data_IF_250869466869
#
_entry.id   IF_250869466869
#
_cell.length_a   1.000
_cell.length_b   1.000
_cell.length_c   1.000
_cell.angle_alpha   90.00
_cell.angle_beta   90.00
_cell.angle_gamma   90.00
#
_symmetry.space_group_name_H-M   'P 1'
#
loop_
_entity.id
_entity.type
_entity.pdbx_description
1 polymer ?
#
# COMPACT_ATOMS: atom_id res chain seq x y z
N UNK A 1 59.27 63.19 -30.44
CA UNK A 1 59.42 64.32 -29.73
C UNK A 1 57.70 64.11 -29.26
N UNK A 2 57.87 64.92 -27.93
CA UNK A 2 57.24 65.78 -27.44
C UNK A 2 56.44 66.61 -28.44
N UNK A 3 55.07 67.53 -28.00
CA UNK A 3 54.34 67.14 -26.90
C UNK A 3 53.36 68.24 -27.05
N UNK A 4 52.67 68.67 -26.08
CA UNK A 4 51.34 69.73 -26.05
C UNK A 4 49.91 70.08 -27.27
N UNK A 5 49.29 69.79 -26.41
CA UNK A 5 48.21 70.58 -25.91
C UNK A 5 47.66 71.93 -27.07
N UNK A 6 46.50 72.25 -27.08
CA UNK A 6 45.96 73.27 -26.94
C UNK A 6 44.39 73.62 -26.79
N UNK A 7 43.57 74.33 -26.19
CA UNK A 7 41.98 74.28 -25.87
C UNK A 7 40.76 74.92 -26.56
N UNK A 8 39.72 74.62 -25.99
CA UNK A 8 38.56 75.58 -25.94
C UNK A 8 37.45 75.53 -27.20
N UNK A 9 36.36 75.42 -26.52
CA UNK A 9 34.98 75.71 -27.53
C UNK A 9 33.88 75.53 -27.53
N UNK A 10 32.55 76.52 -26.11
CA UNK A 10 31.72 75.99 -26.11
C UNK A 10 30.69 75.90 -27.67
N UNK A 11 29.20 76.13 -27.66
CA UNK A 11 28.11 75.53 -27.27
C UNK A 11 27.24 74.99 -28.28
N UNK A 12 25.97 74.71 -27.87
CA UNK A 12 24.18 74.22 -27.90
C UNK A 12 24.28 73.92 -29.36
N UNK A 13 23.15 73.30 -29.60
CA UNK A 13 21.81 72.85 -30.26
C UNK A 13 21.25 71.89 -29.76
N UNK A 14 20.11 72.14 -29.54
CA UNK A 14 18.90 71.19 -28.96
C UNK A 14 17.89 70.16 -30.38
N UNK A 15 18.18 68.87 -30.84
CA UNK A 15 17.09 67.96 -31.36
C UNK A 15 17.16 66.86 -30.47
N UNK A 16 16.08 66.77 -29.84
CA UNK A 16 15.83 65.55 -29.23
C UNK A 16 15.10 64.39 -30.66
N UNK A 17 15.73 63.32 -30.29
CA UNK A 17 15.02 62.33 -31.03
C UNK A 17 14.66 61.26 -30.95
N UNK A 18 13.36 61.09 -30.39
CA UNK A 18 12.71 60.12 -29.74
C UNK A 18 13.23 58.42 -30.04
N UNK A 19 14.23 57.78 -29.57
CA UNK A 19 14.51 56.40 -30.49
C UNK A 19 13.53 55.18 -29.41
N UNK A 20 12.38 55.17 -30.22
CA UNK A 20 11.26 54.48 -29.20
C UNK A 20 11.75 52.43 -29.70
N UNK A 21 12.09 52.49 -28.64
CA UNK A 21 13.17 51.12 -28.22
C UNK A 21 12.15 49.82 -28.31
N UNK A 22 11.61 49.10 -28.83
CA UNK A 22 10.32 47.96 -28.82
C UNK A 22 11.18 47.04 -28.06
N UNK A 23 11.17 47.32 -26.81
CA UNK A 23 11.57 45.60 -25.88
C UNK A 23 10.49 44.73 -26.34
N UNK A 24 10.57 43.74 -27.18
CA UNK A 24 10.22 42.43 -27.57
C UNK A 24 10.59 41.65 -26.22
N UNK A 25 9.59 41.81 -25.00
CA UNK A 25 9.73 40.98 -23.76
C UNK A 25 9.25 39.16 -24.54
N UNK A 26 10.18 38.58 -25.04
CA UNK A 26 10.01 36.86 -25.58
C UNK A 26 9.72 36.43 -24.11
N UNK A 27 8.36 36.46 -23.70
CA UNK A 27 7.77 35.64 -22.68
C UNK A 27 8.35 34.07 -23.07
N UNK A 28 9.12 33.69 -21.89
CA UNK A 28 9.31 31.88 -21.68
C UNK A 28 8.09 31.64 -20.80
N UNK A 29 7.67 30.78 -21.65
CA UNK A 29 6.62 30.03 -21.21
C UNK A 29 6.72 29.13 -19.98
N UNK A 30 6.41 29.57 -18.59
CA UNK A 30 6.69 29.03 -17.16
C UNK A 30 6.05 27.57 -17.18
N UNK A 31 6.99 26.29 -18.26
CA UNK A 31 6.48 25.58 -17.93
C UNK A 31 6.10 25.11 -16.81
N UNK A 32 4.21 25.19 -16.76
CA UNK A 32 3.94 23.84 -15.42
C UNK A 32 3.99 22.69 -15.07
N UNK A 33 5.08 22.20 -14.44
CA UNK A 33 5.65 20.95 -14.62
C UNK A 33 4.44 20.44 -13.79
N UNK A 34 3.60 19.34 -14.85
CA UNK A 34 2.48 18.80 -15.12
C UNK A 34 3.08 17.70 -13.84
N UNK A 35 1.97 17.91 -12.69
CA UNK A 35 2.11 16.94 -12.04
C UNK A 35 2.01 15.49 -12.30
N UNK A 36 3.51 14.84 -12.58
CA UNK A 36 3.40 13.28 -13.07
C UNK A 36 2.17 12.77 -12.01
N UNK A 37 1.13 12.08 -12.72
CA UNK A 37 0.15 11.39 -12.01
C UNK A 37 0.92 9.88 -10.98
N UNK A 38 0.82 10.10 -9.73
CA UNK A 38 1.15 9.61 -8.79
C UNK A 38 0.97 8.05 -9.20
N UNK A 39 1.94 7.64 -9.48
CA UNK A 39 2.70 5.74 -10.06
C UNK A 39 1.45 4.78 -9.34
N UNK A 40 0.83 4.30 -10.29
CA UNK A 40 -0.26 3.30 -9.25
C UNK A 40 0.98 2.03 -8.90
N UNK A 41 0.30 2.35 -7.45
CA UNK A 41 0.94 1.60 -5.91
C UNK A 41 1.10 -0.26 -6.24
N UNK A 42 0.56 -0.52 -7.95
CA UNK A 42 0.58 -2.21 -8.13
C UNK A 42 1.74 -2.26 -9.41
N UNK A 43 2.29 -2.77 -9.15
CA UNK A 43 3.14 -3.90 -10.66
C UNK A 43 3.29 -5.47 -10.53
N UNK A 44 3.77 -6.09 -12.01
CA UNK A 44 4.14 -7.35 -11.64
C UNK A 44 5.35 -7.66 -11.22
N UNK A 45 5.61 -8.81 -10.73
CA UNK A 45 6.80 -9.22 -10.03
C UNK A 45 7.16 -10.18 -10.11
N UNK A 46 8.26 -10.69 -10.97
CA UNK A 46 8.98 -11.94 -11.55
C UNK A 46 9.71 -12.82 -10.34
N UNK A 47 9.67 -13.61 -9.55
CA UNK A 47 9.83 -14.17 -8.48
C UNK A 47 9.98 -15.78 -8.23
N UNK A 48 11.10 -16.15 -8.27
CA UNK A 48 11.31 -17.82 -7.96
C UNK A 48 10.56 -18.73 -8.79
N UNK A 49 10.57 -18.22 -10.28
CA UNK A 49 10.17 -18.60 -11.57
C UNK A 49 8.16 -18.75 -11.39
N UNK A 50 7.82 -17.48 -10.63
CA UNK A 50 6.63 -17.47 -10.33
C UNK A 50 6.06 -15.87 -10.86
N UNK A 51 4.88 -15.49 -11.05
CA UNK A 51 4.93 -14.46 -11.07
C UNK A 51 3.57 -13.91 -10.01
N UNK A 52 3.77 -12.79 -10.01
CA UNK A 52 3.04 -11.74 -8.08
C UNK A 52 2.61 -10.48 -9.35
N UNK A 53 1.72 -10.07 -8.43
CA UNK A 53 1.64 -8.76 -8.58
C UNK A 53 1.80 -8.07 -6.65
N UNK A 54 2.68 -7.02 -7.13
CA UNK A 54 3.01 -6.21 -5.61
C UNK A 54 2.25 -4.91 -5.42
N UNK A 55 1.34 -4.22 -4.90
CA UNK A 55 1.13 -3.01 -4.34
C UNK A 55 2.21 -2.31 -3.04
N UNK A 56 2.44 -1.31 -3.43
CA UNK A 56 3.61 -0.57 -2.68
C UNK A 56 2.64 0.69 -2.14
N UNK A 57 2.42 0.82 -1.13
CA UNK A 57 1.54 1.53 -0.57
C UNK A 57 2.47 2.69 0.79
N UNK A 58 2.67 3.77 0.32
CA UNK A 58 3.13 5.50 1.32
C UNK A 58 2.37 5.78 2.31
N UNK A 59 1.52 5.32 3.31
CA UNK A 59 1.12 5.92 4.24
C UNK A 59 0.75 7.81 3.89
N UNK A 60 1.37 8.40 3.73
CA UNK A 60 1.98 9.55 3.52
C UNK A 60 0.72 10.25 2.07
N UNK A 61 0.50 9.26 0.85
CA UNK A 61 -0.20 9.75 0.03
C UNK A 61 -1.54 8.60 0.11
N UNK A 62 -1.70 7.71 0.76
CA UNK A 62 -2.86 6.61 0.85
C UNK A 62 -3.35 6.33 2.31
N UNK A 63 -4.31 6.17 2.79
CA UNK A 63 -4.38 5.65 3.84
C UNK A 63 -5.42 4.08 3.52
N UNK A 64 -5.02 3.28 4.60
CA UNK A 64 -5.33 1.73 4.51
C UNK A 64 -6.56 1.79 5.79
N UNK A 65 -7.32 1.10 4.78
CA UNK A 65 -8.73 0.95 5.86
C UNK A 65 -9.01 -0.83 5.55
N UNK A 66 -9.67 -0.89 6.55
CA UNK A 66 -10.51 -2.15 6.43
C UNK A 66 -11.79 -1.98 6.25
N UNK A 67 -12.43 -3.16 5.81
CA UNK A 67 -13.71 -3.22 5.30
C UNK A 67 -14.73 -4.38 5.99
N UNK A 68 -15.69 -4.25 6.47
CA UNK A 68 -16.12 -5.76 6.26
C UNK A 68 -17.82 -5.70 6.29
N UNK A 69 -18.59 -4.96 6.47
CA UNK A 69 -19.65 -4.25 6.64
C UNK A 69 -20.16 -3.43 5.84
N UNK A 70 -20.98 -3.30 5.14
CA UNK A 70 -21.33 -1.69 4.49
C UNK A 70 -22.11 -1.06 5.34
N UNK A 71 -22.60 0.29 5.05
CA UNK A 71 -23.65 0.90 5.47
C UNK A 71 -24.53 0.87 6.01
N UNK A 72 -25.32 -0.41 5.35
CA UNK A 72 -26.54 -1.38 5.31
C UNK A 72 -26.30 -2.05 6.36
N UNK A 73 -25.51 -2.43 7.14
CA UNK A 73 -24.77 -3.46 8.11
C UNK A 73 -24.75 -4.65 7.97
N UNK A 74 -24.90 -5.35 6.66
CA UNK A 74 -24.24 -6.57 5.74
C UNK A 74 -23.09 -6.54 5.09
N UNK A 75 -22.52 -7.78 5.05
CA UNK A 75 -21.45 -8.05 4.75
C UNK A 75 -21.03 -7.67 3.46
N UNK A 76 -19.92 -6.59 3.14
CA UNK A 76 -20.10 -6.22 1.98
C UNK A 76 -19.29 -7.78 0.76
N UNK A 77 -18.58 -8.65 1.47
CA UNK A 77 -18.20 -9.88 0.66
C UNK A 77 -17.75 -9.87 -0.69
N UNK A 78 -17.69 -8.89 -1.29
CA UNK A 78 -16.91 -8.85 -2.83
C UNK A 78 -16.55 -7.15 -2.99
N UNK A 79 -15.94 -7.18 -4.12
CA UNK A 79 -15.32 -5.82 -4.62
C UNK A 79 -16.33 -4.80 -5.38
N UNK A 80 -17.28 -5.46 -5.92
CA UNK A 80 -18.48 -4.72 -6.52
C UNK A 80 -19.65 -4.25 -5.30
N UNK A 81 -19.67 -4.88 -4.42
CA UNK A 81 -20.32 -4.26 -3.05
C UNK A 81 -19.20 -2.92 -2.66
N UNK A 82 -17.99 -3.33 -2.37
CA UNK A 82 -17.18 -2.23 -1.59
C UNK A 82 -16.87 -0.91 -2.53
N UNK A 83 -17.23 -1.03 -4.17
CA UNK A 83 -16.76 0.27 -5.27
C UNK A 83 -18.55 0.94 -5.14
N UNK A 84 -19.51 -0.01 -4.46
CA UNK A 84 -20.83 0.84 -4.48
C UNK A 84 -20.76 1.92 -2.98
N UNK A 85 -19.80 1.59 -2.55
CA UNK A 85 -19.43 2.86 -1.21
C UNK A 85 -19.31 3.87 -1.65
N UNK A 86 -19.33 5.07 -0.34
CA UNK A 86 -18.69 6.06 -1.27
C UNK A 86 -17.40 6.19 -0.86
N UNK A 87 -16.60 5.62 -0.49
CA UNK A 87 -15.00 5.19 -0.16
C UNK A 87 -14.36 4.92 -1.38
N UNK A 88 -14.66 3.95 -2.79
CA UNK A 88 -14.94 3.81 -3.85
C UNK A 88 -13.67 4.49 -4.81
N UNK A 89 -14.31 5.94 -4.99
CA UNK A 89 -13.75 7.27 -5.54
C UNK A 89 -12.60 7.46 -5.37
N UNK A 90 -11.84 6.35 -4.10
CA UNK A 90 -10.41 7.13 -3.89
C UNK A 90 -9.72 5.83 -4.30
N UNK A 91 -10.33 4.63 -3.69
CA UNK A 91 -9.65 2.91 -3.91
C UNK A 91 -8.81 2.96 -5.39
N UNK A 92 -7.49 2.32 -4.11
CA UNK A 92 -6.70 2.62 -5.94
C UNK A 92 -6.19 0.65 -5.38
N UNK A 93 -6.03 0.50 -5.14
CA UNK A 93 -6.05 -1.35 -4.20
C UNK A 93 -7.15 -1.65 -3.22
N UNK A 94 -7.53 -2.99 -3.26
CA UNK A 94 -8.32 -3.59 -2.64
C UNK A 94 -8.04 -5.31 -2.72
N UNK A 95 -7.78 -5.67 -1.54
CA UNK A 95 -7.48 -7.40 -1.43
C UNK A 95 -8.06 -8.04 0.27
N UNK A 96 -8.72 -9.21 0.13
CA UNK A 96 -8.86 -9.86 1.20
C UNK A 96 -8.39 -9.93 2.15
N UNK A 97 -8.69 -9.11 3.83
CA UNK A 97 -7.56 -9.14 4.32
C UNK A 97 -7.62 -10.93 5.56
N UNK A 98 -8.15 -10.33 6.64
CA UNK A 98 -7.48 -11.70 7.88
C UNK A 98 -8.74 -12.74 7.28
N UNK A 99 -8.54 -13.80 7.88
CA UNK A 99 -9.23 -15.61 7.69
C UNK A 99 -10.43 -14.99 8.53
N UNK A 100 -11.47 -15.27 8.09
CA UNK A 100 -12.89 -15.71 8.43
C UNK A 100 -13.56 -16.57 8.47
N UNK A 101 -14.82 -17.20 8.72
CA UNK A 101 -15.13 -18.14 8.86
C UNK A 101 -16.23 -18.24 7.81
N UNK A 102 -17.12 -19.34 7.80
CA UNK A 102 -18.12 -19.56 6.65
C UNK A 102 -19.26 -18.47 6.88
N UNK A 103 -19.64 -17.86 7.75
CA UNK A 103 -20.67 -16.54 8.16
C UNK A 103 -19.46 -15.07 7.21
N UNK A 104 -18.59 -15.01 7.41
CA UNK A 104 -17.22 -13.84 6.58
C UNK A 104 -17.44 -13.34 7.58
N UNK A 105 -17.33 -13.48 8.94
CA UNK A 105 -16.79 -13.18 10.15
C UNK A 105 -15.61 -13.23 10.72
N UNK A 106 -14.71 -12.44 10.96
CA UNK A 106 -13.38 -12.13 11.47
C UNK A 106 -13.05 -13.25 12.55
N UNK A 107 -11.77 -14.70 12.15
CA UNK A 107 -11.55 -15.86 12.75
C UNK A 107 -10.77 -14.82 14.38
N UNK A 108 -10.08 -14.12 14.13
CA UNK A 108 -9.55 -13.29 14.81
C UNK A 108 -9.71 -11.87 15.13
N UNK A 109 -8.71 -10.85 15.91
CA UNK A 109 -8.41 -9.80 16.03
C UNK A 109 -9.21 -9.11 14.77
N UNK A 110 -9.88 -8.28 14.97
CA UNK A 110 -10.79 -6.96 14.38
C UNK A 110 -11.10 -5.81 14.46
N UNK A 111 -10.56 -4.96 13.95
CA UNK A 111 -10.47 -3.17 14.44
C UNK A 111 -10.56 -2.59 13.45
N UNK A 112 -12.08 -1.93 13.40
CA UNK A 112 -12.79 -0.89 12.34
C UNK A 112 -13.22 0.22 12.89
N UNK A 113 -12.20 1.22 12.11
CA UNK A 113 -12.36 3.13 13.21
C UNK A 113 -12.00 3.01 14.29
N UNK A 114 -10.96 2.13 14.99
CA UNK A 114 -10.33 2.35 16.45
C UNK A 114 -11.46 1.98 16.92
N UNK A 115 -12.61 0.71 16.74
CA UNK A 115 -13.39 0.05 17.54
C UNK A 115 -13.55 -1.35 17.03
N UNK A 116 -12.60 -1.76 18.35
CA UNK A 116 -12.34 -3.53 17.97
C UNK A 116 -13.61 -3.98 18.10
N UNK A 117 -14.13 -4.77 16.96
CA UNK A 117 -15.36 -5.32 16.59
C UNK A 117 -15.13 -7.18 17.06
N UNK A 118 -14.26 -7.59 16.70
CA UNK A 118 -13.69 -8.93 17.33
C UNK A 118 -12.66 -8.99 17.93
N UNK A 119 -12.38 -9.86 19.59
CA UNK A 119 -11.17 -9.82 19.95
C UNK A 119 -9.92 -11.02 19.54
N UNK A 120 -9.11 -11.01 19.60
CA UNK A 120 -7.65 -11.78 18.85
C UNK A 120 -8.30 -13.21 19.67
N UNK A 121 -7.78 -14.10 18.56
CA UNK A 121 -8.33 -15.71 19.18
C UNK A 121 -6.37 -16.14 19.10
N UNK A 122 -6.41 -16.34 20.53
CA UNK A 122 -4.95 -17.18 21.03
C UNK A 122 -5.10 -18.29 21.05
N UNK A 123 -5.97 -19.06 21.12
CA UNK A 123 -6.51 -20.55 20.74
C UNK A 123 -5.19 -21.23 19.94
N UNK A 124 -4.84 -22.36 20.29
CA UNK A 124 -4.76 -23.72 19.23
C UNK A 124 -5.66 -24.26 18.82
N UNK A 125 -5.31 -25.00 17.37
CA UNK A 125 -6.25 -25.49 16.50
C UNK A 125 -5.51 -25.51 15.00
N UNK A 126 -6.81 -26.12 14.29
CA UNK A 126 -6.13 -27.34 13.28
C UNK A 126 -5.77 -25.46 11.96
N UNK A 127 -5.49 -25.86 11.16
CA UNK A 127 -5.50 -25.04 9.66
C UNK A 127 -4.63 -24.07 10.14
N UNK A 128 -4.25 -23.30 8.90
CA UNK A 128 -3.35 -22.11 8.80
C UNK A 128 -3.63 -20.96 9.76
N UNK A 129 -4.48 -20.82 10.25
CA UNK A 129 -4.82 -19.85 11.11
C UNK A 129 -3.77 -20.07 12.97
N UNK A 130 -3.75 -21.15 12.98
CA UNK A 130 -3.48 -21.79 13.95
C UNK A 130 -1.89 -22.31 13.96
N UNK A 131 -1.43 -21.87 12.73
CA UNK A 131 0.43 -22.16 12.26
C UNK A 131 0.86 -21.26 13.48
N UNK A 132 1.56 -21.14 14.08
CA UNK A 132 2.01 -20.32 15.05
C UNK A 132 3.86 -19.95 14.33
N UNK A 133 4.46 -19.04 14.76
CA UNK A 133 3.05 -17.64 15.13
C UNK A 133 2.60 -16.63 13.99
N UNK A 134 1.04 -16.68 14.59
CA UNK A 134 -0.03 -16.19 13.52
C UNK A 134 0.38 -14.63 14.08
N UNK A 135 -0.22 -13.64 13.53
CA UNK A 135 0.05 -12.30 13.83
C UNK A 135 -1.01 -11.22 13.37
N UNK A 136 -1.15 -9.70 13.44
CA UNK A 136 -1.93 -8.72 13.30
C UNK A 136 -1.14 -7.75 12.31
N UNK A 137 -1.79 -7.27 11.76
CA UNK A 137 -1.31 -6.54 10.84
C UNK A 137 -2.43 -5.08 11.52
N UNK A 138 -1.84 -4.52 11.67
CA UNK A 138 -2.48 -2.79 12.15
C UNK A 138 -2.17 -1.39 11.36
N UNK A 139 -2.88 -0.34 11.16
CA UNK A 139 -3.14 0.78 10.45
C UNK A 139 -3.04 1.68 11.91
N UNK A 140 -2.33 2.82 12.29
CA UNK A 140 -2.24 3.35 13.32
C UNK A 140 -2.43 5.32 12.72
N UNK A 141 -3.19 6.23 11.95
CA UNK A 141 -2.86 6.78 11.70
C UNK A 141 -2.20 6.71 10.09
N UNK A 142 -0.75 7.29 10.23
CA UNK A 142 -0.09 7.19 8.71
C UNK A 142 1.27 6.12 9.05
N UNK A 143 0.78 5.12 10.37
CA UNK A 143 1.96 4.11 10.73
C UNK A 143 0.94 2.93 10.49
N UNK A 144 1.89 1.93 10.17
CA UNK A 144 1.73 0.07 10.29
C UNK A 144 2.83 -1.00 10.64
N UNK A 145 2.51 -1.81 10.89
CA UNK A 145 3.16 -3.38 11.42
C UNK A 145 2.37 -3.92 11.29
N UNK A 146 3.21 -4.98 11.10
CA UNK A 146 3.08 -6.53 11.65
C UNK A 146 3.43 -6.86 12.71
N UNK A 147 2.94 -7.71 13.63
CA UNK A 147 3.37 -8.00 14.77
C UNK A 147 2.74 -9.53 15.14
N UNK A 148 3.39 -10.29 16.00
CA UNK A 148 2.75 -11.17 16.49
C UNK A 148 1.89 -11.57 17.59
N UNK A 149 1.19 -12.18 17.44
CA UNK A 149 -0.02 -11.64 18.62
C UNK A 149 -0.27 -11.11 19.69
N UNK A 150 0.99 -12.50 20.14
CA UNK A 150 0.96 -12.12 21.68
C UNK A 150 1.90 -10.83 21.65
N UNK A 151 3.11 -10.42 21.12
CA UNK A 151 3.70 -9.45 20.75
C UNK A 151 2.84 -7.86 21.12
N UNK A 152 1.88 -8.07 20.26
CA UNK A 152 0.85 -7.05 19.57
C UNK A 152 -0.16 -6.86 20.92
N UNK A 153 -0.44 -7.57 21.70
CA UNK A 153 -1.70 -7.69 22.69
C UNK A 153 -0.69 -7.67 24.13
N UNK A 154 0.78 -7.41 24.38
CA UNK A 154 1.15 -6.79 25.42
C UNK A 154 1.41 -5.52 25.22
N UNK A 155 1.57 -4.36 23.61
CA UNK A 155 2.19 -3.02 23.60
C UNK A 155 0.67 -2.44 23.66
N UNK A 156 -0.62 -3.75 23.81
CA UNK A 156 -1.83 -1.85 23.94
C UNK A 156 -2.08 -1.06 23.15
N UNK A 157 -1.66 -1.25 21.52
CA UNK A 157 -1.90 -0.50 21.07
C UNK A 157 -3.21 -0.57 20.20
N UNK A 158 -3.54 1.01 20.26
CA UNK A 158 -5.13 1.28 20.08
C UNK A 158 -4.97 2.17 18.69
N UNK A 159 -5.20 0.77 17.87
CA UNK A 159 -4.91 1.36 16.28
C UNK A 159 -6.07 1.68 15.76
N UNK A 160 -6.49 2.17 14.39
CA UNK A 160 -7.78 2.56 13.85
C UNK A 160 -8.32 1.20 12.96
N UNK A 161 -6.96 0.41 12.47
CA UNK A 161 -7.29 -0.77 11.73
C UNK A 161 -6.37 -1.85 12.32
N UNK A 162 -7.44 -2.98 12.72
CA UNK A 162 -6.41 -4.24 12.51
C UNK A 162 -7.07 -5.44 12.36
N UNK A 163 -6.42 -6.47 11.54
CA UNK A 163 -6.85 -7.66 11.40
C UNK A 163 -5.87 -8.70 11.67
N UNK A 164 -6.21 -9.48 12.42
CA UNK A 164 -5.35 -10.94 13.00
C UNK A 164 -5.60 -12.05 11.60
N UNK A 165 -4.55 -12.49 11.49
CA UNK A 165 -4.44 -13.75 9.91
C UNK A 165 -3.46 -14.71 10.59
N UNK A 166 -3.12 -15.71 9.44
CA UNK A 166 -1.75 -16.63 10.09
C UNK A 166 -1.57 -17.61 9.04
N UNK A 167 -0.10 -17.96 8.77
CA UNK A 167 0.76 -17.76 10.07
C UNK A 167 1.48 -16.46 9.21
N UNK A 168 2.03 -15.40 10.10
CA UNK A 168 3.19 -14.59 9.83
C UNK A 168 4.21 -15.37 8.58
N UNK A 169 4.37 -14.91 7.42
CA UNK A 169 5.25 -15.15 6.54
C UNK A 169 6.71 -15.06 7.20
N UNK A 170 7.23 -13.38 7.73
CA UNK A 170 8.58 -12.95 7.61
C UNK A 170 8.34 -12.85 9.45
N UNK A 171 8.98 -12.62 10.26
CA UNK A 171 9.18 -12.31 11.47
C UNK A 171 10.57 -11.29 12.01
N UNK A 172 10.74 -10.36 12.05
CA UNK A 172 12.19 -9.63 12.14
C UNK A 172 13.02 -10.03 11.17
N UNK A 173 12.49 -9.87 9.98
CA UNK A 173 13.75 -10.28 8.83
C UNK A 173 14.00 -12.18 8.76
N UNK A 174 13.33 -12.63 9.73
CA UNK A 174 13.55 -14.39 10.20
C UNK A 174 12.52 -15.20 8.89
N UNK A 175 12.45 -15.94 8.07
CA UNK A 175 11.02 -16.60 7.70
C UNK A 175 10.80 -17.64 9.20
N UNK A 176 9.29 -17.94 8.96
CA UNK A 176 8.44 -18.56 9.51
C UNK A 176 9.05 -20.11 9.70
N UNK A 177 9.46 -20.38 10.60
CA UNK A 177 10.28 -21.74 11.36
C UNK A 177 9.30 -22.66 10.94
N UNK A 178 7.92 -22.62 10.68
CA UNK A 178 7.85 -23.70 10.38
C UNK A 178 7.41 -23.85 8.67
N UNK A 179 7.62 -23.35 7.99
CA UNK A 179 7.98 -23.38 6.52
C UNK A 179 8.90 -23.95 5.80
N UNK A 180 8.71 -25.54 4.91
CA UNK A 180 9.33 -26.59 4.26
C UNK A 180 9.74 -25.84 2.77
N UNK A 181 10.77 -25.70 2.29
CA UNK A 181 11.36 -25.59 0.96
C UNK A 181 10.54 -26.67 0.47
N UNK A 182 10.31 -27.88 0.97
CA UNK A 182 9.86 -29.28 0.30
C UNK A 182 8.53 -29.17 0.53
N UNK A 183 7.52 -28.11 0.69
CA UNK A 183 6.60 -28.14 0.96
C UNK A 183 5.31 -28.44 -0.73
N UNK A 184 4.57 -29.28 -0.37
CA UNK A 184 3.71 -29.77 -1.37
C UNK A 184 2.73 -29.13 -1.70
N UNK A 185 2.48 -28.13 -0.85
CA UNK A 185 1.12 -27.48 -0.72
C UNK A 185 1.10 -26.36 -1.12
N UNK A 186 0.98 -26.24 -2.77
CA UNK A 186 0.58 -24.68 -3.45
C UNK A 186 -0.66 -24.59 -3.90
N UNK A 187 -0.95 -22.96 -3.65
CA UNK A 187 -1.95 -22.29 -4.05
C UNK A 187 -1.63 -21.03 -4.32
N UNK A 188 -2.82 -20.34 -5.02
CA UNK A 188 -2.86 -18.82 -4.95
C UNK A 188 -2.91 -18.04 -3.23
N UNK A 189 -1.97 -17.33 -3.49
CA UNK A 189 -1.54 -16.68 -1.65
C UNK A 189 -1.00 -15.70 -2.18
N UNK A 190 -1.61 -14.69 -1.22
CA UNK A 190 -1.48 -13.43 -0.73
C UNK A 190 -0.99 -12.57 0.95
N UNK A 191 -0.55 -11.87 0.96
CA UNK A 191 0.35 -11.49 2.07
C UNK A 191 0.18 -9.81 2.20
N UNK A 192 0.53 -9.43 3.36
CA UNK A 192 0.77 -8.16 3.74
C UNK A 192 1.72 -7.86 4.55
N UNK A 193 3.04 -6.96 4.27
CA UNK A 193 4.08 -6.99 4.95
C UNK A 193 4.44 -5.17 4.61
N UNK A 194 5.45 -4.97 5.60
CA UNK A 194 5.85 -3.54 6.16
C UNK A 194 7.23 -3.21 5.72
N UNK A 195 7.54 -2.56 5.38
CA UNK A 195 9.13 -2.17 4.74
C UNK A 195 10.05 -1.03 5.78
N UNK A 196 8.69 -0.26 6.07
CA UNK A 196 9.50 0.59 7.48
C UNK A 196 7.81 0.73 7.68
N UNK A 197 7.71 1.90 8.76
CA UNK A 197 6.31 2.52 9.63
C UNK A 197 5.70 3.57 8.43
N UNK A 198 5.88 3.77 7.55
CA UNK A 198 4.96 4.00 6.67
C UNK A 198 4.60 3.55 5.45
N UNK A 199 5.55 2.52 5.04
CA UNK A 199 5.35 1.90 3.70
C UNK A 199 4.48 0.83 3.84
N UNK A 200 3.14 -0.01 3.52
CA UNK A 200 2.93 -1.05 3.54
C UNK A 200 2.68 -1.92 2.08
N UNK A 201 3.30 -2.75 2.25
CA UNK A 201 2.91 -4.08 0.76
C UNK A 201 1.89 -4.92 0.39
N UNK A 202 1.52 -4.78 -0.42
CA UNK A 202 0.69 -6.06 -0.79
C UNK A 202 1.10 -7.03 -1.64
N UNK A 203 0.77 -8.10 -1.73
CA UNK A 203 1.07 -8.96 -2.85
C UNK A 203 0.45 -10.20 -2.79
N UNK A 204 0.17 -10.36 -4.12
CA UNK A 204 -0.24 -12.19 -4.50
C UNK A 204 0.07 -12.71 -5.81
N UNK A 205 -0.11 -14.15 -5.87
CA UNK A 205 0.78 -14.83 -6.78
C UNK A 205 -0.17 -15.08 -7.70
N UNK A 206 0.41 -15.09 -8.91
CA UNK A 206 -0.55 -15.50 -10.24
C UNK A 206 -0.58 -16.90 -10.57
N UNK A 207 0.41 -17.78 -9.71
CA UNK A 207 0.68 -19.12 -9.95
C UNK A 207 0.38 -19.73 -8.52
N UNK A 208 0.30 -20.96 -8.10
CA UNK A 208 0.03 -21.81 -7.60
C UNK A 208 1.86 -21.80 -6.39
N UNK A 209 2.06 -20.81 -5.29
CA UNK A 209 3.30 -21.01 -4.64
C UNK A 209 3.08 -21.81 -3.16
N UNK A 210 4.07 -22.15 -2.42
CA UNK A 210 3.99 -22.23 -0.93
C UNK A 210 4.40 -21.22 -0.12
N UNK A 211 3.96 -21.10 1.04
CA UNK A 211 4.60 -20.43 1.81
C UNK A 211 5.87 -19.67 2.09
N UNK A 212 6.51 -20.86 1.97
CA UNK A 212 8.20 -20.33 1.67
C UNK A 212 8.37 -19.50 0.80
N UNK A 213 7.95 -19.73 -0.52
CA UNK A 213 7.95 -19.13 -1.65
C UNK A 213 7.41 -17.21 -1.95
N UNK A 214 6.68 -17.35 -1.00
CA UNK A 214 5.42 -15.96 -0.92
C UNK A 214 6.40 -15.40 0.35
N UNK A 215 6.93 -16.10 1.60
CA UNK A 215 8.10 -15.53 2.71
C UNK A 215 8.92 -14.80 2.34
N UNK A 216 9.44 -15.56 0.90
CA UNK A 216 10.72 -14.88 0.77
C UNK A 216 10.54 -13.95 -0.36
N UNK A 217 9.70 -14.37 -1.00
CA UNK A 217 9.37 -13.07 -1.75
C UNK A 217 8.86 -11.96 -0.90
N UNK A 218 8.34 -11.66 0.12
CA UNK A 218 8.42 -10.63 0.90
C UNK A 218 9.64 -10.02 1.82
N UNK A 219 10.41 -11.22 2.02
CA UNK A 219 11.71 -11.12 2.73
C UNK A 219 12.76 -10.66 1.72
N UNK A 220 13.22 -11.12 0.55
CA UNK A 220 14.38 -11.09 -0.31
C UNK A 220 13.61 -9.47 -1.30
N UNK A 221 13.01 -9.89 -1.99
CA UNK A 221 12.70 -9.08 -3.50
C UNK A 221 11.84 -7.83 -2.69
N UNK A 222 10.78 -7.64 -1.53
CA UNK A 222 9.41 -7.27 -1.42
C UNK A 222 10.40 -6.66 -0.33
N UNK A 223 11.53 -6.43 0.70
CA UNK A 223 12.23 -6.15 1.71
C UNK A 223 11.20 -5.96 3.04
N UNK A 224 10.61 -6.54 2.68
CA UNK A 224 9.73 -6.51 4.12
C UNK A 224 9.97 -7.04 5.80
N UNK A 225 10.43 -6.46 6.67
CA UNK A 225 11.11 -7.49 7.90
C UNK A 225 9.52 -7.98 8.62
N UNK A 226 8.91 -7.82 8.67
CA UNK A 226 7.97 -8.41 9.20
C UNK A 226 6.44 -8.37 7.84
N UNK A 227 5.71 -9.51 7.31
CA UNK A 227 5.07 -10.04 6.44
C UNK A 227 3.81 -11.08 7.57
N UNK A 228 2.54 -11.18 6.85
CA UNK A 228 1.65 -11.84 7.38
C UNK A 228 0.72 -12.07 5.97
N UNK A 229 0.62 -13.54 6.01
CA UNK A 229 -0.61 -14.21 5.08
C UNK A 229 -1.71 -13.56 5.35
N UNK A 230 -2.54 -13.56 4.66
CA UNK A 230 -3.99 -13.35 4.59
C UNK A 230 -4.59 -14.36 4.21
N UNK A 231 -5.79 -14.04 3.92
CA UNK A 231 -6.80 -15.54 3.93
C UNK A 231 -6.63 -16.36 2.63
N UNK A 232 -6.46 -17.51 3.14
CA UNK A 232 -5.85 -18.68 1.97
C UNK A 232 -7.66 -19.67 1.66
N UNK A 233 -8.68 -19.37 2.22
CA UNK A 233 -9.60 -20.16 1.63
C UNK A 233 -9.92 -18.70 0.24
N UNK A 234 -9.75 -17.70 0.04
CA UNK A 234 -9.51 -17.21 -1.30
C UNK A 234 -8.61 -15.78 -1.04
N UNK A 235 -8.35 -15.32 -2.73
CA UNK A 235 -7.28 -15.02 -2.73
C UNK A 235 -7.40 -13.75 -3.32
N UNK A 236 -7.82 -12.90 -3.23
CA UNK A 236 -8.39 -11.66 -4.37
C UNK A 236 -7.76 -10.27 -4.48
N UNK A 237 -7.63 -10.04 -5.85
CA UNK A 237 -7.15 -8.56 -5.98
C UNK A 237 -8.16 -7.69 -6.88
N UNK A 238 -8.34 -6.21 -6.47
CA UNK A 238 -9.14 -4.84 -7.31
C UNK A 238 -7.64 -4.36 -7.05
N UNK A 239 -7.16 -4.19 -8.99
CA UNK A 239 -6.29 -3.22 -8.83
C UNK A 239 -6.51 -2.16 -10.32
N UNK A 240 -7.13 -1.32 -9.91
CA UNK A 240 -7.78 -0.75 -11.76
C UNK A 240 -6.84 -0.62 -12.13
N UNK A 241 -5.95 -0.28 -11.76
CA UNK A 241 -4.15 0.21 -12.78
C UNK A 241 -3.62 -1.23 -13.80
N UNK A 242 -3.92 -2.22 -13.13
CA UNK A 242 -4.12 -3.75 -14.41
C UNK A 242 -4.91 -4.15 -14.63
N UNK A 243 -5.94 -3.30 -14.81
CA UNK A 243 -7.75 -3.83 -14.90
C UNK A 243 -7.72 -4.70 -14.56
N UNK A 244 -7.48 -5.36 -13.19
CA UNK A 244 -8.19 -6.45 -12.55
C UNK A 244 -9.06 -6.46 -11.71
N UNK A 245 -10.11 -7.51 -11.73
CA UNK A 245 -10.98 -7.06 -10.63
C UNK A 245 -11.35 -8.36 -10.33
N UNK A 246 -10.80 -9.34 -9.47
CA UNK A 246 -11.44 -10.43 -9.16
C UNK A 246 -12.74 -10.57 -8.64
N UNK A 247 -13.53 -11.64 -8.80
CA UNK A 247 -14.96 -11.61 -8.55
C UNK A 247 -15.25 -13.69 -7.95
N UNK A 248 -14.46 -14.48 -7.75
CA UNK A 248 -14.62 -15.96 -7.98
C UNK A 248 -15.38 -16.28 -6.63
N UNK A 249 -15.50 -15.49 -5.42
CA UNK A 249 -15.76 -16.15 -4.48
C UNK A 249 -16.30 -15.11 -3.32
N UNK A 250 -17.01 -15.25 -2.16
CA UNK A 250 -17.69 -13.84 -1.24
C UNK A 250 -16.08 -14.12 -0.59
N UNK A 251 -15.96 -13.23 -0.08
CA UNK A 251 -14.62 -12.61 1.13
C UNK A 251 -15.41 -12.36 2.58
N UNK A 252 -14.53 -13.03 3.31
CA UNK A 252 -14.83 -11.49 4.86
C UNK A 252 -14.37 -10.70 4.63
N UNK A 253 -13.47 -9.82 5.74
CA UNK A 253 -12.94 -8.73 5.46
C UNK A 253 -11.85 -8.43 4.44
N UNK A 254 -12.29 -7.10 3.94
CA UNK A 254 -11.19 -6.59 2.69
C UNK A 254 -10.48 -5.59 3.38
N UNK A 255 -9.59 -5.41 2.87
CA UNK A 255 -8.44 -4.10 3.04
C UNK A 255 -8.14 -3.46 1.71
N UNK A 256 -8.06 -2.18 2.23
CA UNK A 256 -8.16 -1.34 0.83
C UNK A 256 -7.15 -0.37 1.01
N UNK A 257 -6.07 0.23 -0.25
CA UNK A 257 -5.85 1.29 0.13
C UNK A 257 -6.79 2.55 -0.86
N UNK A 258 -6.74 3.84 0.26
CA UNK A 258 -7.36 4.82 -0.76
C UNK A 258 -6.76 6.10 -1.03
N UNK A 259 -6.42 6.40 -1.26
CA UNK A 259 -6.13 8.11 -2.30
C UNK A 259 -6.05 8.83 -0.94
N UNK A 260 -5.24 9.60 -0.61
CA UNK A 260 -5.74 10.39 0.71
C UNK A 260 -6.21 12.02 -0.30
N UNK A 261 -7.31 12.52 0.41
CA UNK A 261 -7.67 13.96 0.20
C UNK A 261 -6.63 14.62 0.22
N UNK A 262 -5.76 15.84 -1.12
CA UNK A 262 -5.04 16.73 -0.78
C UNK A 262 -5.51 17.52 0.14
#
# INVERSE_FOLDING_TARGET
MKSIIFTLGRAFSRTATILLTVLIALGLPASRAAAQPDSDPCRPVQYAGSTFVACTVDLRKYEVRLFWRGPDGEVLGSFDRLRATPEASRLAVAMNAGMYHEDRSPVGLYVENGKQLKAANTRNGPGNFHLKPNGIFYVNGRQAGVLETGTYLKRKIMPDFATQSGPMLVINGKIHPQFSEQSTSRKIRNGVGVKGQDTVVFAISEDPVTFSTLARLFRDELGCPNALFLDGSVSSLYAPALERMDTLMPMGPIVGALRRRP
#
